data_IF_521317974044
#
_entry.id   IF_521317974044
#
_cell.length_a   1.000
_cell.length_b   1.000
_cell.length_c   1.000
_cell.angle_alpha   90.00
_cell.angle_beta   90.00
_cell.angle_gamma   90.00
#
_symmetry.space_group_name_H-M   'P 1'
#
loop_
_entity.id
_entity.type
_entity.pdbx_description
1 polymer ?
#
# COMPACT_ATOMS: atom_id res chain seq x y z
N UNK A 1 -34.92 49.75 -20.49
CA UNK A 1 -35.35 48.57 -20.05
C UNK A 1 -33.86 47.72 -19.62
N UNK A 2 -32.91 47.13 -20.81
CA UNK A 2 -32.08 46.07 -20.14
C UNK A 2 -30.75 47.10 -19.30
N UNK A 3 -30.43 48.51 -19.75
CA UNK A 3 -29.81 49.20 -18.79
C UNK A 3 -30.46 49.17 -17.39
N UNK A 4 -31.30 49.38 -17.16
CA UNK A 4 -32.07 49.59 -15.77
C UNK A 4 -31.73 47.92 -14.89
N UNK A 5 -31.99 46.89 -15.51
CA UNK A 5 -31.81 45.61 -14.71
C UNK A 5 -31.52 44.46 -16.48
N UNK A 6 -30.27 44.70 -15.82
CA UNK A 6 -29.19 43.39 -17.16
C UNK A 6 -29.88 42.11 -16.84
N UNK A 7 -30.53 41.68 -15.81
CA UNK A 7 -30.92 39.98 -15.91
C UNK A 7 -32.12 39.96 -16.43
N UNK A 8 -32.86 40.76 -16.78
CA UNK A 8 -34.35 41.01 -17.40
C UNK A 8 -34.70 39.73 -18.66
N UNK A 9 -35.74 38.89 -18.58
CA UNK A 9 -36.09 38.30 -19.52
C UNK A 9 -36.38 38.39 -20.94
N UNK A 10 -36.23 38.05 -21.94
CA UNK A 10 -36.81 38.00 -23.31
C UNK A 10 -38.31 38.21 -23.17
N UNK A 11 -39.13 37.86 -22.71
CA UNK A 11 -40.02 36.98 -22.22
C UNK A 11 -41.25 38.38 -21.79
N UNK A 12 -40.20 38.74 -21.01
CA UNK A 12 -40.63 39.90 -19.69
C UNK A 12 -41.43 41.35 -20.18
N UNK A 13 -39.68 41.55 -21.04
CA UNK A 13 -39.49 42.40 -21.98
C UNK A 13 -40.35 42.21 -23.73
N UNK A 14 -41.15 41.42 -23.77
CA UNK A 14 -42.33 41.47 -24.85
C UNK A 14 -43.44 41.66 -24.25
N UNK A 15 -43.52 40.88 -23.28
CA UNK A 15 -44.99 40.92 -22.57
C UNK A 15 -45.17 42.84 -22.11
N UNK A 16 -43.97 43.57 -21.64
CA UNK A 16 -43.99 45.02 -21.55
C UNK A 16 -43.86 45.73 -22.59
N UNK A 17 -43.73 45.36 -23.64
CA UNK A 17 -43.60 45.93 -25.39
C UNK A 17 -44.73 45.64 -25.75
N UNK A 18 -45.59 44.49 -25.53
CA UNK A 18 -46.56 44.30 -26.56
C UNK A 18 -45.62 43.28 -27.87
N UNK A 19 -44.58 43.14 -27.98
CA UNK A 19 -43.97 42.96 -29.17
C UNK A 19 -43.69 41.09 -28.96
N UNK A 20 -43.60 40.52 -30.34
CA UNK A 20 -43.33 39.26 -30.33
C UNK A 20 -41.92 39.12 -30.10
N UNK A 21 -41.63 37.51 -28.95
CA UNK A 21 -40.46 37.45 -27.96
C UNK A 21 -39.29 37.32 -29.42
N UNK A 22 -39.49 36.97 -30.50
CA UNK A 22 -38.07 36.86 -31.79
C UNK A 22 -37.94 38.55 -31.91
N UNK A 23 -38.53 39.41 -32.23
CA UNK A 23 -38.69 40.94 -32.52
C UNK A 23 -37.61 41.07 -31.51
N UNK A 24 -38.26 41.06 -30.25
CA UNK A 24 -36.82 41.27 -28.74
C UNK A 24 -35.78 40.67 -28.87
N UNK A 25 -35.80 39.09 -29.23
CA UNK A 25 -34.20 38.86 -29.76
C UNK A 25 -33.51 39.31 -30.63
N UNK A 26 -34.60 40.00 -32.10
CA UNK A 26 -33.25 40.81 -33.14
C UNK A 26 -32.76 41.77 -32.25
N UNK A 27 -33.86 43.02 -31.58
CA UNK A 27 -33.39 44.33 -31.36
C UNK A 27 -32.13 44.12 -30.23
N UNK A 28 -32.35 43.33 -29.28
CA UNK A 28 -31.21 42.90 -28.32
C UNK A 28 -29.87 42.85 -29.19
N UNK A 29 -29.62 41.74 -30.40
CA UNK A 29 -28.73 41.14 -31.15
C UNK A 29 -28.38 42.17 -32.33
N UNK A 30 -29.18 42.24 -33.09
CA UNK A 30 -28.77 42.56 -34.15
C UNK A 30 -28.50 44.11 -34.21
N UNK A 31 -29.69 44.89 -33.53
CA UNK A 31 -29.93 46.77 -33.31
C UNK A 31 -29.21 46.83 -32.64
N UNK A 32 -29.22 46.06 -30.75
CA UNK A 32 -27.89 46.78 -29.76
C UNK A 32 -27.14 46.31 -29.87
N UNK A 33 -26.81 44.99 -30.41
CA UNK A 33 -25.41 44.18 -30.16
C UNK A 33 -24.95 44.47 -28.88
N UNK A 34 -26.22 43.50 -28.19
CA UNK A 34 -26.28 42.81 -27.01
C UNK A 34 -25.85 41.15 -26.74
N UNK A 35 -25.12 41.01 -25.71
CA UNK A 35 -24.84 39.20 -26.39
C UNK A 35 -25.33 39.03 -24.78
N UNK A 36 -26.27 37.69 -24.36
CA UNK A 36 -26.33 37.51 -23.25
C UNK A 36 -24.91 36.46 -22.46
N UNK A 37 -24.76 36.55 -21.55
CA UNK A 37 -23.41 35.95 -21.14
C UNK A 37 -23.76 35.57 -19.47
N UNK A 38 -23.39 34.39 -18.86
CA UNK A 38 -23.33 33.89 -17.87
C UNK A 38 -22.47 34.74 -16.52
N UNK A 39 -22.95 35.21 -15.36
CA UNK A 39 -22.14 35.98 -14.60
C UNK A 39 -20.88 34.84 -14.05
N UNK A 40 -19.62 35.46 -13.72
CA UNK A 40 -18.58 34.32 -13.33
C UNK A 40 -19.30 34.30 -11.71
N UNK A 41 -18.78 33.01 -11.06
CA UNK A 41 -18.63 33.03 -9.83
C UNK A 41 -17.45 34.14 -9.11
N UNK A 42 -17.51 34.56 -8.03
CA UNK A 42 -16.90 35.07 -7.11
C UNK A 42 -17.10 34.56 -5.91
N UNK A 43 -15.73 34.47 -4.55
CA UNK A 43 -15.30 33.40 -3.79
C UNK A 43 -16.51 34.38 -3.09
N UNK A 44 -16.24 35.52 -3.00
CA UNK A 44 -16.91 36.31 -1.35
C UNK A 44 -16.90 37.99 -2.06
N UNK A 45 -18.25 38.42 -1.40
CA UNK A 45 -18.56 39.61 -2.01
C UNK A 45 -18.12 40.89 -0.65
N UNK A 46 -16.75 41.05 -1.00
CA UNK A 46 -15.44 42.28 -0.32
C UNK A 46 -16.12 43.90 0.01
N UNK A 47 -16.21 43.95 1.37
CA UNK A 47 -16.17 45.14 1.71
C UNK A 47 -15.20 45.97 1.12
N UNK A 48 -15.00 47.57 1.21
CA UNK A 48 -14.13 48.62 1.20
C UNK A 48 -13.19 48.73 1.69
N UNK A 49 -13.27 48.20 2.84
CA UNK A 49 -12.53 48.12 3.43
C UNK A 49 -11.44 47.00 3.19
N UNK A 50 -11.71 45.82 2.82
CA UNK A 50 -10.83 44.37 2.44
C UNK A 50 -10.74 45.34 1.05
N UNK A 51 -11.32 45.51 0.18
CA UNK A 51 -10.40 45.86 -1.56
C UNK A 51 -9.51 46.74 -1.00
N UNK A 52 -9.32 47.36 -0.06
CA UNK A 52 -8.34 48.55 0.24
C UNK A 52 -7.10 47.71 0.91
N UNK A 53 -7.76 46.93 2.08
CA UNK A 53 -6.25 46.20 2.37
C UNK A 53 -6.19 44.91 1.49
N UNK A 54 -6.33 44.35 0.51
CA UNK A 54 -6.09 43.62 -0.72
C UNK A 54 -4.98 44.32 -1.52
N UNK A 55 -5.71 45.49 -1.83
CA UNK A 55 -4.76 46.54 -3.21
C UNK A 55 -3.40 47.19 -2.52
N UNK A 56 -3.28 47.20 -1.09
CA UNK A 56 -2.07 48.00 -0.13
C UNK A 56 -1.53 46.11 -0.15
N UNK A 57 -1.51 45.54 0.53
CA UNK A 57 -0.80 44.04 0.30
C UNK A 57 -0.35 43.89 -0.85
N UNK A 58 -1.32 43.97 -2.03
CA UNK A 58 -0.95 43.70 -3.09
C UNK A 58 0.50 44.49 -3.93
N UNK A 59 0.21 45.77 -3.69
CA UNK A 59 1.07 46.63 -3.71
C UNK A 59 2.57 46.43 -3.21
N UNK A 60 2.44 46.02 -1.55
CA UNK A 60 3.93 46.25 -0.52
C UNK A 60 4.47 44.98 -1.78
N UNK A 61 3.69 43.82 -1.68
CA UNK A 61 4.51 42.49 -2.43
C UNK A 61 5.18 43.02 -3.57
N UNK A 62 4.24 43.54 -4.93
CA UNK A 62 4.70 44.10 -6.01
C UNK A 62 6.10 44.65 -5.85
N UNK A 63 6.01 46.21 -5.06
CA UNK A 63 7.49 46.76 -4.69
C UNK A 63 8.70 45.57 -4.20
N UNK A 64 8.35 44.35 -3.28
CA UNK A 64 9.34 43.87 -2.73
C UNK A 64 10.12 42.78 -4.61
N UNK A 65 9.14 42.37 -4.76
CA UNK A 65 9.54 42.14 -6.39
C UNK A 65 9.95 42.68 -7.41
N UNK A 66 9.93 43.91 -7.70
CA UNK A 66 10.58 44.95 -7.74
C UNK A 66 11.92 44.89 -7.52
N UNK A 67 12.46 45.16 -6.35
CA UNK A 67 13.41 45.19 -5.45
C UNK A 67 14.64 44.01 -5.63
N UNK A 68 14.09 42.64 -4.99
CA UNK A 68 14.72 41.44 -5.30
C UNK A 68 14.70 40.65 -6.29
N UNK A 69 13.32 40.67 -7.69
CA UNK A 69 13.39 39.88 -8.66
C UNK A 69 12.83 38.53 -7.86
N UNK A 70 13.73 37.51 -8.35
CA UNK A 70 13.19 35.94 -8.50
C UNK A 70 13.36 35.50 -7.30
N UNK A 71 14.95 35.99 -6.47
CA UNK A 71 15.36 35.79 -5.05
C UNK A 71 14.17 36.15 -4.03
N UNK A 72 12.59 36.97 -4.21
CA UNK A 72 11.96 36.61 -3.78
C UNK A 72 10.86 35.80 -3.58
N UNK A 73 10.85 35.42 -4.68
CA UNK A 73 9.34 34.24 -4.88
C UNK A 73 10.38 32.96 -4.33
N UNK A 74 11.73 32.47 -4.51
CA UNK A 74 12.33 31.59 -3.95
C UNK A 74 12.20 31.19 -2.51
N UNK A 75 12.29 32.14 -2.07
CA UNK A 75 12.19 32.36 -0.49
C UNK A 75 10.78 31.98 -0.29
N UNK A 76 9.70 32.10 -0.87
CA UNK A 76 8.62 32.18 -0.19
C UNK A 76 7.90 30.23 -0.47
N UNK A 77 7.57 30.24 0.80
CA UNK A 77 7.00 28.70 0.71
C UNK A 77 5.02 29.04 0.87
N UNK A 78 4.68 28.65 -0.19
CA UNK A 78 3.33 28.56 0.42
C UNK A 78 2.46 27.15 0.63
N UNK A 79 2.09 26.91 0.95
CA UNK A 79 0.81 25.71 1.50
C UNK A 79 -0.66 26.44 1.60
N UNK A 80 -1.27 25.32 1.27
CA UNK A 80 -3.07 25.60 1.40
C UNK A 80 -3.54 24.17 1.65
N UNK A 81 -4.68 23.91 2.51
CA UNK A 81 -5.81 23.02 2.49
C UNK A 81 -6.49 22.77 1.50
N UNK A 82 -6.67 21.86 0.28
CA UNK A 82 -7.60 21.66 0.21
C UNK A 82 -8.55 20.36 -0.05
N UNK A 83 -10.39 20.60 0.07
CA UNK A 83 -10.75 19.44 0.35
C UNK A 83 -10.73 18.53 -0.77
N UNK A 84 -10.49 17.18 -0.77
CA UNK A 84 -10.39 16.31 -1.72
C UNK A 84 -11.59 15.20 -1.65
N UNK A 85 -12.36 15.53 -2.11
CA UNK A 85 -13.43 14.34 -2.28
C UNK A 85 -13.47 12.99 -2.78
N UNK A 86 -13.93 11.83 -1.67
CA UNK A 86 -13.49 10.92 -2.05
C UNK A 86 -14.21 10.20 -2.99
N UNK A 87 -15.52 10.40 -2.79
CA UNK A 87 -16.37 9.68 -4.20
C UNK A 87 -17.32 11.22 -4.44
N UNK A 88 -17.20 11.81 -5.45
CA UNK A 88 -17.78 12.48 -6.61
C UNK A 88 -18.93 11.99 -7.32
N UNK A 89 -20.39 12.19 -6.70
CA UNK A 89 -21.41 11.32 -7.63
C UNK A 89 -21.59 11.59 -9.12
N UNK A 90 -21.50 11.05 -9.81
CA UNK A 90 -21.90 10.98 -11.31
C UNK A 90 -22.71 12.41 -11.72
N UNK A 91 -21.98 12.95 -12.84
CA UNK A 91 -22.94 14.29 -13.15
C UNK A 91 -24.50 13.61 -13.96
N UNK A 92 -25.43 14.47 -14.00
CA UNK A 92 -26.48 14.19 -14.62
C UNK A 92 -26.02 13.50 -16.14
N UNK A 93 -24.94 14.44 -16.84
CA UNK A 93 -24.47 14.43 -18.27
C UNK A 93 -23.99 12.54 -18.06
N UNK A 94 -23.11 12.63 -17.20
CA UNK A 94 -21.83 11.30 -16.93
C UNK A 94 -23.47 9.98 -17.11
N UNK A 95 -24.32 10.17 -16.45
CA UNK A 95 -25.18 9.27 -16.10
C UNK A 95 -26.09 8.70 -17.72
N UNK A 96 -25.81 9.74 -18.79
CA UNK A 96 -26.88 9.71 -19.35
C UNK A 96 -26.89 8.55 -20.73
N UNK A 97 -27.53 7.48 -20.31
CA UNK A 97 -28.03 6.03 -20.81
C UNK A 97 -28.71 6.20 -22.24
N UNK A 98 -28.65 5.39 -23.52
CA UNK A 98 -29.22 5.76 -24.40
C UNK A 98 -30.49 4.32 -24.32
N UNK A 99 -32.18 4.50 -24.49
CA UNK A 99 -32.80 3.49 -24.06
C UNK A 99 -33.82 3.60 -25.09
N UNK A 100 -34.82 2.67 -25.23
CA UNK A 100 -35.61 2.46 -25.95
C UNK A 100 -36.97 3.42 -25.61
N UNK A 101 -37.62 3.92 -26.67
CA UNK A 101 -38.99 5.42 -26.27
C UNK A 101 -40.08 4.47 -25.56
N UNK A 102 -40.18 3.21 -25.43
CA UNK A 102 -41.58 2.49 -24.59
C UNK A 102 -40.42 2.48 -23.05
N UNK A 103 -39.23 2.59 -22.98
CA UNK A 103 -38.92 2.42 -21.24
C UNK A 103 -39.35 3.48 -20.59
N UNK A 104 -39.15 3.36 -19.54
CA UNK A 104 -39.63 4.36 -18.12
C UNK A 104 -38.32 5.32 -18.07
N UNK A 105 -38.11 6.38 -17.58
CA UNK A 105 -36.84 7.09 -17.08
C UNK A 105 -36.29 6.35 -16.30
N UNK A 106 -35.11 6.34 -16.18
CA UNK A 106 -34.17 5.90 -15.33
C UNK A 106 -34.64 7.07 -13.58
N UNK A 107 -34.20 5.95 -12.79
CA UNK A 107 -34.42 7.34 -11.94
C UNK A 107 -33.02 7.17 -10.63
N UNK A 108 -32.68 8.13 -10.56
CA UNK A 108 -31.20 8.32 -9.37
C UNK A 108 -31.79 8.85 -8.21
N UNK A 109 -31.13 8.08 -6.94
CA UNK A 109 -31.65 8.98 -6.19
C UNK A 109 -30.04 9.83 -5.65
N UNK A 110 -30.13 10.87 -5.06
CA UNK A 110 -29.59 11.84 -4.87
C UNK A 110 -28.28 11.20 -4.15
N UNK A 111 -27.40 11.75 -4.25
CA UNK A 111 -25.95 11.40 -2.95
C UNK A 111 -24.69 12.93 -3.26
N UNK A 112 -24.70 12.51 -1.90
CA UNK A 112 -24.31 13.86 -1.85
C UNK A 112 -23.08 13.01 -1.49
N UNK A 113 -21.68 14.56 -2.43
CA UNK A 113 -20.54 14.09 -1.94
C UNK A 113 -20.01 13.84 -0.55
N UNK A 114 -18.63 12.75 -0.38
CA UNK A 114 -18.65 12.74 1.28
C UNK A 114 -16.79 12.76 1.13
N UNK A 115 -16.68 13.49 2.08
CA UNK A 115 -15.19 13.84 2.35
C UNK A 115 -15.50 12.80 4.00
N UNK A 116 -14.32 11.66 3.91
CA UNK A 116 -13.70 11.07 4.78
C UNK A 116 -12.37 11.29 4.87
N UNK A 117 -12.17 11.76 6.40
CA UNK A 117 -10.55 11.78 6.66
C UNK A 117 -9.30 10.65 6.01
N UNK A 118 -9.36 10.59 4.58
CA UNK A 118 -7.71 9.85 4.17
C UNK A 118 -6.68 10.62 4.47
N UNK A 119 -6.52 12.06 4.97
CA UNK A 119 -5.73 12.94 5.60
C UNK A 119 -5.12 12.17 6.65
N UNK A 120 -6.05 11.90 7.83
CA UNK A 120 -5.48 11.08 8.89
C UNK A 120 -5.10 9.55 8.45
N UNK A 121 -5.40 8.92 7.53
CA UNK A 121 -4.85 7.09 6.94
C UNK A 121 -3.41 7.74 6.46
N UNK A 122 -3.58 9.02 5.53
CA UNK A 122 -1.67 8.77 4.79
C UNK A 122 -1.09 9.48 5.84
N UNK A 123 -1.48 10.63 6.70
CA UNK A 123 -0.66 10.64 8.09
C UNK A 123 -0.13 10.17 9.13
N UNK A 124 -1.23 8.56 9.41
CA UNK A 124 -0.98 7.27 9.96
C UNK A 124 0.12 6.80 9.17
N UNK A 125 0.02 6.48 7.84
CA UNK A 125 1.00 5.87 6.80
C UNK A 125 2.52 6.28 7.06
N UNK A 126 2.30 7.88 6.75
CA UNK A 126 3.20 9.00 6.47
C UNK A 126 4.46 8.75 8.41
N UNK A 127 3.00 8.61 9.92
CA UNK A 127 4.31 8.70 11.01
C UNK A 127 4.53 6.74 10.76
N UNK A 128 3.53 5.90 10.56
CA UNK A 128 4.31 4.50 10.62
C UNK A 128 5.74 3.92 10.08
N UNK A 129 5.57 4.91 8.55
CA UNK A 129 6.70 5.25 7.67
C UNK A 129 8.58 5.93 8.48
N UNK A 130 7.69 7.11 9.59
CA UNK A 130 8.49 8.00 10.06
C UNK A 130 9.58 6.90 11.06
N UNK A 131 8.57 6.17 11.96
CA UNK A 131 8.75 5.30 12.77
C UNK A 131 9.43 4.30 12.41
N UNK A 132 9.31 3.79 11.69
CA UNK A 132 9.93 2.56 10.73
C UNK A 132 11.08 3.01 9.99
N UNK A 133 11.23 4.11 9.68
CA UNK A 133 13.03 4.79 9.20
C UNK A 133 13.85 4.77 10.55
N UNK A 134 13.03 5.74 11.44
CA UNK A 134 13.95 5.26 13.07
C UNK A 134 14.36 4.32 13.41
N UNK A 135 13.27 3.34 13.68
CA UNK A 135 13.90 2.04 14.05
C UNK A 135 14.70 1.50 13.09
N UNK A 136 14.57 1.35 11.80
CA UNK A 136 15.97 1.39 11.13
C UNK A 136 17.18 2.02 11.58
N UNK A 137 17.26 3.30 11.59
CA UNK A 137 18.71 4.12 11.80
C UNK A 137 19.17 3.33 12.90
N UNK A 138 18.40 3.47 14.39
CA UNK A 138 18.82 2.69 15.28
C UNK A 138 19.17 1.70 15.14
N UNK A 139 18.82 0.76 14.57
CA UNK A 139 19.48 -0.45 14.40
C UNK A 139 20.85 -0.79 13.63
N UNK A 140 20.95 0.27 12.59
CA UNK A 140 21.90 0.48 11.89
C UNK A 140 23.06 0.80 12.43
N UNK A 141 22.78 1.91 13.43
CA UNK A 141 23.60 2.29 14.51
C UNK A 141 24.06 1.42 15.87
N UNK A 142 22.77 0.81 16.24
CA UNK A 142 23.49 -0.76 17.06
C UNK A 142 24.40 -1.63 16.36
N UNK A 143 24.19 -2.00 15.08
CA UNK A 143 24.96 -2.90 14.43
C UNK A 143 26.46 -2.15 13.84
N UNK A 144 26.43 -1.33 13.82
CA UNK A 144 27.69 -0.21 13.96
C UNK A 144 28.79 -0.31 14.80
N UNK A 145 28.37 -0.24 16.22
CA UNK A 145 28.63 -0.20 17.61
C UNK A 145 28.66 -1.52 18.11
N UNK A 146 28.18 -2.89 17.61
CA UNK A 146 28.03 -4.07 17.81
C UNK A 146 29.60 -4.48 17.08
N UNK A 147 29.68 -4.45 15.87
CA UNK A 147 30.48 -4.41 14.52
C UNK A 147 31.96 -3.78 15.32
N UNK A 148 31.82 -2.61 15.64
CA UNK A 148 33.28 -1.78 16.45
C UNK A 148 33.49 -2.42 17.46
N UNK A 149 33.04 -3.26 18.52
CA UNK A 149 33.06 -3.74 19.41
C UNK A 149 33.77 -5.11 19.11
N UNK A 150 32.90 -5.80 18.59
CA UNK A 150 33.38 -6.77 17.95
C UNK A 150 34.92 -6.86 17.21
N UNK A 151 35.14 -5.92 16.37
CA UNK A 151 36.06 -5.57 15.92
C UNK A 151 37.37 -4.82 17.08
N UNK A 152 37.24 -4.42 17.60
CA UNK A 152 37.35 -4.21 19.10
C UNK A 152 38.12 -5.40 20.56
N UNK A 153 36.69 -6.07 20.24
CA UNK A 153 37.07 -7.31 21.00
C UNK A 153 38.25 -8.43 20.37
N UNK A 154 37.77 -8.76 18.95
CA UNK A 154 39.13 -8.92 17.73
C UNK A 154 39.98 -8.60 17.75
N UNK A 155 40.09 -7.27 18.05
CA UNK A 155 41.84 -6.60 18.13
C UNK A 155 42.20 -6.73 19.49
N UNK A 156 41.51 -7.22 20.46
CA UNK A 156 42.31 -7.61 22.25
C UNK A 156 42.73 -8.96 22.30
N UNK A 157 41.64 -9.37 21.21
CA UNK A 157 42.14 -11.17 21.76
C UNK A 157 42.69 -11.56 20.40
N UNK A 158 43.19 -10.61 19.19
CA UNK A 158 44.18 -11.31 18.18
C UNK A 158 45.58 -10.86 19.20
N UNK A 159 46.04 -11.12 20.08
CA UNK A 159 47.28 -11.63 20.64
C UNK A 159 47.07 -12.51 20.15
N UNK A 160 48.65 -12.92 19.78
CA UNK A 160 49.61 -14.27 19.28
C UNK A 160 48.53 -15.89 19.26
N UNK A 161 48.02 -15.61 18.26
CA UNK A 161 48.11 -16.96 17.29
C UNK A 161 48.19 -17.39 15.60
N UNK A 162 48.38 -16.18 14.75
CA UNK A 162 49.00 -16.11 13.67
C UNK A 162 50.45 -15.71 13.59
N UNK A 163 51.58 -16.97 13.43
CA UNK A 163 53.04 -16.38 13.37
C UNK A 163 53.48 -15.50 12.48
N UNK A 164 54.11 -14.75 12.85
CA UNK A 164 54.96 -13.62 12.04
C UNK A 164 55.75 -13.71 13.08
N UNK A 165 57.33 -12.90 12.31
CA UNK A 165 58.10 -12.82 13.08
C UNK A 165 58.28 -10.91 13.67
N UNK A 166 58.51 -10.36 14.68
CA UNK A 166 58.47 -9.28 14.80
C UNK A 166 58.34 -8.86 16.25
N UNK A 167 59.07 -7.81 16.89
CA UNK A 167 60.72 -7.68 17.53
C UNK A 167 60.00 -7.81 19.08
N UNK A 168 61.19 -9.05 20.02
CA UNK A 168 60.68 -9.04 21.62
C UNK A 168 60.70 -7.99 22.18
N UNK A 169 59.86 -7.76 23.23
CA UNK A 169 59.92 -7.23 24.49
C UNK A 169 60.47 -8.25 25.41
N UNK A 170 61.33 -7.36 26.10
CA UNK A 170 61.89 -8.03 27.63
C UNK A 170 60.78 -8.53 28.78
N UNK A 171 59.83 -8.60 28.50
CA UNK A 171 58.65 -9.11 29.95
C UNK A 171 58.32 -10.55 29.42
N UNK A 172 58.89 -11.27 28.73
CA UNK A 172 58.88 -12.96 28.23
C UNK A 172 60.09 -13.73 29.41
N UNK A 173 61.01 -12.70 29.34
CA UNK A 173 62.19 -13.82 30.69
C UNK A 173 62.23 -13.68 31.89
N UNK A 174 61.26 -12.35 32.33
CA UNK A 174 61.21 -12.28 33.76
C UNK A 174 59.92 -13.14 34.23
N UNK A 175 58.96 -14.25 33.45
CA UNK A 175 57.76 -15.33 33.77
C UNK A 175 58.95 -16.32 33.47
N UNK A 176 59.56 -16.94 33.24
CA UNK A 176 60.84 -18.29 33.01
C UNK A 176 61.74 -18.20 34.35
N UNK A 177 62.03 -17.11 34.90
CA UNK A 177 62.57 -17.46 35.97
C UNK A 177 62.14 -17.63 37.37
N UNK A 178 60.61 -17.21 37.13
CA UNK A 178 59.61 -17.22 38.56
C UNK A 178 59.16 -19.06 38.53
N UNK A 179 58.97 -19.51 38.10
CA UNK A 179 58.59 -20.84 37.53
C UNK A 179 60.19 -21.67 37.86
N UNK A 180 61.50 -21.67 37.66
CA UNK A 180 62.48 -22.52 38.14
C UNK A 180 63.08 -22.14 39.65
N UNK A 181 62.25 -21.51 40.30
CA UNK A 181 62.55 -21.16 42.06
C UNK A 181 61.82 -21.85 42.90
N UNK A 182 60.65 -22.72 42.46
CA UNK A 182 59.74 -23.04 43.53
C UNK A 182 59.96 -24.55 43.90
N UNK A 183 61.07 -24.99 43.31
CA UNK A 183 61.15 -26.88 43.48
C UNK A 183 62.21 -27.05 44.66
N UNK A 184 61.37 -27.36 45.54
CA UNK A 184 62.07 -27.86 46.77
C UNK A 184 63.33 -29.13 46.18
N UNK A 185 64.34 -28.98 46.84
CA UNK A 185 65.59 -29.81 46.64
C UNK A 185 65.73 -30.41 48.26
N UNK A 186 65.87 -31.89 47.92
CA UNK A 186 66.93 -32.70 48.64
C UNK A 186 66.48 -34.35 48.75
N UNK A 187 67.47 -34.77 49.53
CA UNK A 187 68.16 -35.80 48.17
C UNK A 187 68.07 -37.51 48.64
N UNK A 188 68.83 -38.08 47.04
CA UNK A 188 69.50 -39.09 47.43
C UNK A 188 68.39 -40.54 47.46
N UNK A 189 68.61 -41.30 46.32
CA UNK A 189 69.18 -43.07 46.41
C UNK A 189 67.27 -44.20 46.95
N UNK A 190 67.97 -45.23 46.04
CA UNK A 190 67.08 -45.54 45.11
C UNK A 190 65.57 -46.66 45.64
N UNK A 191 64.38 -46.74 44.76
CA UNK A 191 63.69 -48.10 45.01
C UNK A 191 62.81 -47.97 44.08
N UNK A 192 62.41 -48.65 43.18
CA UNK A 192 61.25 -49.13 42.91
C UNK A 192 59.80 -48.14 42.63
N UNK A 193 58.51 -48.16 41.92
CA UNK A 193 57.68 -48.00 41.35
C UNK A 193 56.61 -46.88 41.13
N UNK A 194 56.48 -46.94 40.05
CA UNK A 194 55.15 -46.05 39.39
C UNK A 194 53.97 -45.47 40.51
N UNK A 195 54.26 -44.01 40.38
CA UNK A 195 52.88 -43.53 40.62
C UNK A 195 52.18 -41.66 40.62
N UNK A 196 53.37 -41.50 39.04
CA UNK A 196 52.76 -40.30 38.46
C UNK A 196 51.64 -40.05 38.21
N UNK A 197 50.80 -40.59 37.97
CA UNK A 197 49.20 -40.29 37.06
C UNK A 197 48.35 -39.62 37.88
N UNK A 198 47.81 -40.51 39.29
CA UNK A 198 47.78 -39.63 40.25
C UNK A 198 47.23 -38.56 40.52
N UNK A 199 48.96 -37.59 41.01
CA UNK A 199 48.81 -36.53 41.71
C UNK A 199 47.91 -35.62 40.91
N UNK A 200 48.42 -35.36 39.43
CA UNK A 200 47.38 -34.54 38.28
C UNK A 200 45.78 -34.84 38.89
N UNK A 201 45.27 -35.66 38.65
CA UNK A 201 43.66 -35.94 38.67
C UNK A 201 43.50 -35.75 39.88
N UNK A 202 43.82 -35.61 40.91
CA UNK A 202 43.58 -34.96 42.11
C UNK A 202 43.41 -33.87 42.43
N UNK A 203 44.42 -33.19 41.37
CA UNK A 203 44.85 -31.80 41.38
C UNK A 203 42.77 -30.55 40.79
N UNK A 204 42.58 -32.18 39.46
CA UNK A 204 41.85 -31.05 38.62
C UNK A 204 40.47 -31.46 39.03
N UNK A 205 40.38 -32.65 39.98
CA UNK A 205 38.85 -32.95 40.44
C UNK A 205 38.34 -31.60 41.71
N UNK A 206 38.77 -31.27 42.13
CA UNK A 206 38.33 -29.39 42.66
C UNK A 206 37.79 -28.42 42.11
N UNK A 207 38.88 -28.27 40.81
CA UNK A 207 38.43 -27.46 39.84
C UNK A 207 37.03 -28.06 38.90
N UNK A 208 36.99 -28.78 38.31
CA UNK A 208 35.56 -29.50 37.72
C UNK A 208 34.81 -29.59 38.46
N UNK A 209 34.65 -29.75 39.94
CA UNK A 209 33.57 -29.74 41.15
C UNK A 209 33.23 -28.39 40.89
N UNK A 210 34.02 -27.31 41.34
CA UNK A 210 33.60 -26.34 41.62
C UNK A 210 33.09 -25.31 39.70
N UNK A 211 33.27 -25.80 38.88
CA UNK A 211 33.08 -25.23 38.16
C UNK A 211 31.54 -25.78 37.49
N UNK A 212 31.02 -27.36 38.05
CA UNK A 212 29.97 -27.69 37.95
C UNK A 212 29.33 -27.04 39.00
N UNK A 213 29.42 -26.92 40.10
CA UNK A 213 28.68 -26.29 40.86
C UNK A 213 28.06 -24.74 40.73
N UNK A 214 28.99 -24.31 40.24
CA UNK A 214 28.28 -22.75 39.55
C UNK A 214 27.65 -23.08 38.39
N UNK A 215 28.09 -23.75 37.15
CA UNK A 215 26.89 -23.91 35.94
C UNK A 215 25.28 -24.41 36.47
N UNK A 216 25.77 -25.36 38.05
CA UNK A 216 23.79 -26.19 38.60
C UNK A 216 23.28 -25.19 39.15
N UNK A 217 24.35 -23.99 39.63
CA UNK A 217 23.85 -22.41 40.39
C UNK A 217 23.11 -21.64 39.68
N UNK A 218 23.89 -21.76 38.00
CA UNK A 218 23.28 -20.92 36.88
C UNK A 218 22.14 -21.37 36.62
N UNK A 219 22.45 -22.51 35.96
CA UNK A 219 21.07 -23.43 35.31
C UNK A 219 19.48 -22.95 36.66
N UNK A 220 19.81 -22.99 38.00
CA UNK A 220 18.76 -23.37 39.37
C UNK A 220 18.32 -21.73 38.43
N UNK A 221 19.18 -20.79 38.54
CA UNK A 221 18.38 -19.04 38.46
C UNK A 221 18.07 -18.68 37.18
N UNK A 222 18.33 -19.40 36.48
CA UNK A 222 17.66 -19.34 34.84
C UNK A 222 16.42 -19.89 34.89
N UNK A 223 16.48 -21.07 35.73
CA UNK A 223 14.69 -21.98 35.82
C UNK A 223 14.22 -21.21 36.79
N UNK A 224 14.90 -20.38 37.28
CA UNK A 224 13.95 -19.53 38.70
C UNK A 224 13.42 -18.63 37.45
N UNK A 225 14.50 -17.91 37.13
CA UNK A 225 13.46 -16.56 36.39
C UNK A 225 12.84 -17.06 35.35
N UNK A 226 13.15 -17.95 34.43
CA UNK A 226 11.77 -18.63 33.38
C UNK A 226 10.72 -18.33 34.05
N UNK A 227 10.53 -19.21 35.32
CA UNK A 227 9.11 -19.69 35.68
C UNK A 227 8.68 -17.91 36.44
N UNK A 228 9.28 -17.28 37.01
CA UNK A 228 8.86 -15.87 37.44
C UNK A 228 8.82 -15.24 36.26
N UNK A 229 8.83 -15.09 35.24
CA UNK A 229 8.72 -14.10 33.86
C UNK A 229 7.61 -15.01 32.69
N UNK A 230 7.43 -16.10 33.40
CA UNK A 230 6.22 -16.73 32.98
C UNK A 230 5.00 -16.43 33.82
N UNK A 231 5.03 -16.29 35.08
CA UNK A 231 4.18 -16.26 35.66
C UNK A 231 3.67 -14.48 35.32
N UNK A 232 4.57 -13.81 35.29
CA UNK A 232 4.34 -12.31 34.97
C UNK A 232 3.63 -12.46 33.49
N UNK A 233 3.75 -13.14 32.86
CA UNK A 233 3.32 -13.03 31.52
C UNK A 233 1.71 -13.29 31.35
N UNK A 234 1.59 -14.74 32.50
CA UNK A 234 -0.16 -14.87 32.80
C UNK A 234 -0.53 -13.88 33.53
N UNK A 235 -0.20 -13.27 34.20
CA UNK A 235 -0.74 -11.79 34.81
C UNK A 235 -1.14 -10.91 33.58
N UNK A 236 -0.49 -10.45 33.03
CA UNK A 236 -0.52 -9.48 32.33
C UNK A 236 -1.63 -9.66 31.15
N UNK A 237 -1.20 -11.33 30.76
CA UNK A 237 -2.60 -11.38 30.07
C UNK A 237 -3.87 -11.78 30.54
N UNK A 238 -3.95 -12.24 31.94
CA UNK A 238 -5.43 -12.11 32.65
C UNK A 238 -5.99 -10.49 32.63
N UNK A 239 -4.84 -9.21 33.06
CA UNK A 239 -5.37 -7.70 32.78
C UNK A 239 -5.76 -7.59 31.75
N UNK A 240 -5.18 -7.90 30.63
CA UNK A 240 -5.24 -7.77 29.41
C UNK A 240 -6.90 -8.15 28.76
N UNK A 241 -6.49 -9.01 29.35
CA UNK A 241 -8.42 -9.96 29.40
C UNK A 241 -9.45 -9.02 29.96
N UNK A 242 -9.13 -8.73 31.47
CA UNK A 242 -9.91 -7.91 32.17
C UNK A 242 -10.31 -6.28 31.56
N UNK A 243 -9.05 -6.01 31.09
CA UNK A 243 -9.58 -4.20 30.45
C UNK A 243 -9.81 -4.49 29.18
N UNK A 244 -9.86 -5.67 28.57
CA UNK A 244 -10.49 -5.68 26.72
C UNK A 244 -12.05 -6.04 27.84
N UNK A 245 -12.55 -6.98 28.54
CA UNK A 245 -13.69 -7.06 29.27
C UNK A 245 -14.76 -5.85 29.67
N UNK A 246 -13.71 -5.15 31.00
CA UNK A 246 -14.43 -3.74 31.21
C UNK A 246 -14.47 -2.65 29.93
N UNK A 247 -13.95 -2.44 28.57
CA UNK A 247 -13.74 -1.69 27.87
C UNK A 247 -15.27 -2.11 26.85
N UNK A 248 -15.33 -3.26 26.76
CA UNK A 248 -16.54 -3.30 25.94
C UNK A 248 -17.82 -3.35 27.01
N UNK A 249 -18.08 -3.45 28.68
CA UNK A 249 -18.85 -2.74 29.27
C UNK A 249 -19.32 -1.68 29.12
N UNK A 250 -18.16 -0.91 29.20
CA UNK A 250 -17.90 0.50 28.90
C UNK A 250 -18.53 0.74 27.87
N UNK A 251 -18.70 0.70 26.27
CA UNK A 251 -19.19 1.17 25.65
C UNK A 251 -20.70 0.52 25.37
N UNK A 252 -20.79 -0.76 25.90
CA UNK A 252 -22.42 -1.05 26.24
C UNK A 252 -23.27 -0.25 26.80
N UNK A 253 -22.89 0.87 27.89
CA UNK A 253 -22.91 1.61 28.86
C UNK A 253 -23.19 3.24 27.98
N UNK A 254 -21.79 3.58 27.11
CA UNK A 254 -21.92 4.93 26.02
C UNK A 254 -23.40 4.22 25.06
N UNK A 255 -23.35 3.06 24.52
CA UNK A 255 -24.14 2.91 23.67
C UNK A 255 -25.24 3.14 24.00
N UNK A 256 -26.16 2.72 25.31
CA UNK A 256 -26.91 2.79 26.05
C UNK A 256 -27.47 4.24 26.52
N UNK A 257 -26.23 5.37 26.63
CA UNK A 257 -26.47 6.48 26.92
C UNK A 257 -26.77 7.33 25.58
N UNK A 258 -26.19 6.81 24.04
CA UNK A 258 -26.05 7.37 23.17
C UNK A 258 -27.68 6.82 22.41
N UNK A 259 -27.84 6.10 22.97
CA UNK A 259 -29.86 5.64 22.26
C UNK A 259 -30.75 6.58 23.05
N UNK A 260 -30.53 7.35 23.91
CA UNK A 260 -31.15 8.42 24.36
C UNK A 260 -30.38 9.54 23.63
N UNK A 261 -31.66 10.41 22.92
CA UNK A 261 -31.60 11.07 21.78
C UNK A 261 -30.85 12.34 21.98
N UNK A 262 -29.44 12.51 22.42
CA UNK A 262 -28.79 13.82 22.29
C UNK A 262 -28.12 14.06 20.77
N UNK A 263 -28.56 15.33 20.42
CA UNK A 263 -27.76 15.47 19.02
C UNK A 263 -25.98 15.88 19.28
N UNK A 264 -25.33 14.73 18.01
CA UNK A 264 -24.26 15.24 17.94
C UNK A 264 -22.80 14.83 18.56
N UNK A 265 -22.07 14.25 17.87
CA UNK A 265 -20.58 13.75 18.05
C UNK A 265 -20.04 12.74 17.41
N UNK A 266 -18.95 12.84 16.81
CA UNK A 266 -18.20 11.66 16.07
C UNK A 266 -18.19 10.98 16.76
N UNK A 267 -18.02 9.63 15.95
CA UNK A 267 -17.84 8.48 16.75
C UNK A 267 -16.31 7.69 15.87
N UNK A 268 -15.34 7.46 16.30
CA UNK A 268 -14.23 7.00 16.06
C UNK A 268 -14.12 5.98 15.46
N UNK A 269 -13.01 5.40 14.45
CA UNK A 269 -12.82 3.81 14.37
C UNK A 269 -12.55 3.02 15.65
N UNK A 270 -12.65 3.47 16.76
CA UNK A 270 -12.41 2.56 18.13
C UNK A 270 -13.51 2.19 18.27
N UNK A 271 -14.64 2.96 18.16
CA UNK A 271 -15.97 2.61 18.56
C UNK A 271 -16.55 1.43 17.31
N UNK A 272 -16.21 1.93 15.80
CA UNK A 272 -16.67 0.79 15.10
C UNK A 272 -15.97 -0.85 15.53
N UNK A 273 -15.04 -0.73 16.00
CA UNK A 273 -13.78 -2.02 16.29
C UNK A 273 -14.73 -2.94 17.40
N UNK A 274 -15.22 -1.81 18.30
CA UNK A 274 -15.96 -2.01 19.64
C UNK A 274 -17.07 -3.18 19.39
N UNK A 275 -17.90 -1.57 18.39
CA UNK A 275 -19.09 -2.03 17.90
C UNK A 275 -19.30 -3.42 17.28
N UNK A 276 -18.19 -3.61 16.17
CA UNK A 276 -18.55 -5.06 15.55
C UNK A 276 -18.20 -6.21 16.78
N UNK A 277 -17.37 -6.11 17.45
CA UNK A 277 -17.34 -6.93 18.50
C UNK A 277 -18.58 -7.30 19.23
N UNK A 278 -19.54 -6.22 19.51
CA UNK A 278 -20.59 -6.19 20.04
C UNK A 278 -21.85 -6.49 18.90
N UNK A 279 -22.17 -6.40 17.94
CA UNK A 279 -22.83 -7.04 17.40
C UNK A 279 -22.90 -8.34 16.75
N UNK A 280 -21.30 -8.83 16.66
CA UNK A 280 -20.38 -10.15 16.63
C UNK A 280 -21.05 -10.97 17.82
N UNK A 281 -21.47 -10.17 18.94
CA UNK A 281 -22.17 -11.09 20.34
C UNK A 281 -23.44 -11.07 20.25
N UNK A 282 -24.31 -10.05 19.87
CA UNK A 282 -25.98 -9.73 19.70
C UNK A 282 -26.47 -10.15 18.54
N UNK A 283 -26.05 -10.86 17.49
CA UNK A 283 -26.68 -11.10 16.41
C UNK A 283 -25.95 -12.83 15.90
N UNK A 284 -27.60 -13.57 16.48
CA UNK A 284 -26.94 -15.35 16.47
C UNK A 284 -27.26 -15.74 14.72
N UNK A 285 -27.47 -15.07 13.84
CA UNK A 285 -27.70 -15.29 12.77
C UNK A 285 -26.36 -15.06 12.25
N UNK A 286 -25.49 -14.16 12.09
CA UNK A 286 -23.92 -14.15 11.73
C UNK A 286 -23.53 -15.75 11.97
N UNK A 287 -23.56 -15.89 12.77
CA UNK A 287 -22.57 -17.23 13.62
C UNK A 287 -23.58 -18.23 13.01
N UNK A 288 -24.53 -18.62 12.87
CA UNK A 288 -25.71 -19.11 11.42
C UNK A 288 -25.23 -19.52 10.28
N UNK A 289 -25.07 -18.38 9.32
CA UNK A 289 -24.96 -18.04 7.85
C UNK A 289 -23.84 -18.38 7.88
N UNK A 290 -22.37 -18.26 8.63
CA UNK A 290 -21.12 -18.78 8.35
C UNK A 290 -21.34 -20.14 8.72
N UNK A 291 -21.82 -20.95 9.71
CA UNK A 291 -21.88 -22.25 9.62
C UNK A 291 -22.64 -22.88 8.59
N UNK A 292 -23.98 -22.26 7.92
CA UNK A 292 -24.23 -22.47 6.71
C UNK A 292 -23.44 -22.68 5.70
N UNK A 293 -22.96 -21.64 5.19
CA UNK A 293 -21.97 -21.39 4.17
C UNK A 293 -20.73 -22.55 4.33
N UNK A 294 -20.03 -22.88 5.40
CA UNK A 294 -19.01 -23.85 5.49
C UNK A 294 -20.04 -25.60 5.72
N UNK A 295 -21.37 -25.42 6.09
CA UNK A 295 -22.01 -26.70 5.72
C UNK A 295 -21.92 -27.08 3.61
N UNK A 296 -22.65 -26.03 3.44
CA UNK A 296 -22.55 -25.79 1.79
C UNK A 296 -21.26 -26.14 1.39
N UNK A 297 -20.22 -25.54 1.56
CA UNK A 297 -18.82 -25.87 1.12
C UNK A 297 -18.40 -27.42 1.61
N UNK A 298 -18.59 -28.01 2.29
CA UNK A 298 -18.33 -29.36 2.65
C UNK A 298 -19.20 -30.33 2.04
N UNK A 299 -20.43 -30.14 1.82
CA UNK A 299 -21.49 -30.28 0.89
C UNK A 299 -20.83 -30.76 -0.82
N UNK A 300 -20.18 -29.74 -1.26
CA UNK A 300 -19.53 -29.76 -3.01
C UNK A 300 -18.96 -30.78 -2.41
N UNK A 301 -19.09 -31.58 -3.88
CA UNK A 301 -17.88 -32.44 -4.82
C UNK A 301 -17.24 -32.48 -4.42
N UNK A 302 -15.79 -33.13 -4.89
CA UNK A 302 -15.01 -33.11 -4.28
C UNK A 302 -14.16 -31.89 -5.53
N UNK A 303 -14.44 -32.40 -6.98
CA UNK A 303 -14.21 -31.62 -8.19
C UNK A 303 -14.47 -29.67 -8.16
N UNK A 304 -15.66 -30.07 -7.43
CA UNK A 304 -16.42 -28.58 -6.95
C UNK A 304 -15.73 -27.73 -6.34
N UNK A 305 -14.74 -28.58 -5.09
CA UNK A 305 -13.99 -28.09 -4.41
C UNK A 305 -12.38 -27.09 -5.05
N UNK A 306 -12.02 -28.05 -5.78
CA UNK A 306 -11.28 -27.73 -6.86
C UNK A 306 -10.91 -26.78 -7.75
N UNK A 307 -12.32 -26.58 -8.47
CA UNK A 307 -12.82 -26.06 -9.48
C UNK A 307 -12.75 -24.08 -8.71
N UNK A 308 -13.25 -24.15 -7.17
CA UNK A 308 -13.49 -22.80 -6.42
C UNK A 308 -12.45 -22.64 -6.04
N UNK A 309 -11.06 -23.34 -5.59
CA UNK A 309 -9.99 -23.24 -4.96
C UNK A 309 -9.11 -22.49 -6.17
N UNK A 310 -9.00 -22.83 -7.37
CA UNK A 310 -8.46 -22.48 -8.30
C UNK A 310 -9.18 -21.09 -8.72
N UNK A 311 -10.23 -20.83 -9.15
CA UNK A 311 -11.53 -19.61 -9.01
C UNK A 311 -10.95 -18.61 -7.79
N UNK A 312 -10.98 -19.07 -6.59
CA UNK A 312 -10.49 -18.10 -5.92
C UNK A 312 -9.11 -17.43 -5.92
N UNK A 313 -7.91 -18.84 -6.40
CA UNK A 313 -6.59 -17.71 -6.50
C UNK A 313 -6.65 -17.51 -7.61
N UNK A 314 -7.30 -17.62 -8.75
CA UNK A 314 -6.90 -16.67 -9.60
C UNK A 314 -7.52 -15.21 -9.16
N UNK A 315 -8.62 -15.07 -8.87
CA UNK A 315 -9.20 -14.22 -8.55
C UNK A 315 -8.86 -13.28 -7.47
N UNK A 316 -8.17 -13.80 -6.34
CA UNK A 316 -7.85 -13.60 -5.18
C UNK A 316 -6.77 -12.41 -5.31
N UNK A 317 -5.43 -12.79 -6.40
CA UNK A 317 -4.61 -12.47 -6.45
C UNK A 317 -4.46 -11.24 -7.58
N UNK A 318 -3.55 -10.58 -7.72
CA UNK A 318 -3.50 -9.00 -8.56
C UNK A 318 -2.75 -9.75 -9.70
N UNK A 319 -1.65 -10.72 -9.57
CA UNK A 319 -0.49 -11.23 -10.51
C UNK A 319 -1.05 -12.16 -11.25
N UNK A 320 -1.99 -13.06 -10.55
CA UNK A 320 -2.54 -14.02 -10.78
C UNK A 320 -3.80 -13.69 -11.86
N UNK A 321 -4.40 -12.49 -12.25
CA UNK A 321 -5.22 -11.94 -12.95
C UNK A 321 -4.58 -11.53 -14.17
N UNK A 322 -3.34 -11.07 -13.75
CA UNK A 322 -2.65 -10.28 -15.22
C UNK A 322 -2.38 -12.01 -15.90
N UNK A 323 -1.59 -12.90 -15.33
CA UNK A 323 -0.88 -13.88 -15.64
C UNK A 323 -2.11 -14.51 -16.62
N UNK A 324 -3.53 -14.66 -16.27
CA UNK A 324 -4.48 -15.34 -16.90
C UNK A 324 -4.64 -14.45 -18.39
N UNK A 325 -4.96 -13.28 -18.63
CA UNK A 325 -5.36 -11.89 -19.32
C UNK A 325 -4.38 -12.18 -20.13
N UNK A 326 -2.91 -12.55 -19.80
CA UNK A 326 -2.21 -13.01 -20.96
C UNK A 326 -2.28 -13.91 -21.70
N UNK A 327 -2.23 -15.04 -20.87
CA UNK A 327 -2.21 -16.18 -21.31
C UNK A 327 -3.58 -16.31 -22.61
N UNK A 328 -4.56 -16.08 -22.34
CA UNK A 328 -5.76 -15.78 -23.18
C UNK A 328 -5.62 -14.90 -23.81
N UNK A 329 -4.80 -13.74 -24.24
CA UNK A 329 -4.51 -13.10 -25.39
C UNK A 329 -3.61 -13.70 -25.92
N UNK A 330 -2.55 -14.35 -25.92
CA UNK A 330 -1.51 -14.89 -26.83
C UNK A 330 -2.16 -16.37 -27.17
N UNK A 331 -3.20 -17.58 -26.68
CA UNK A 331 -3.99 -18.21 -27.12
C UNK A 331 -4.83 -17.59 -28.18
N UNK A 332 -5.53 -16.18 -28.02
CA UNK A 332 -5.87 -15.58 -29.10
C UNK A 332 -5.78 -15.18 -30.45
N UNK A 333 -4.17 -14.85 -29.71
CA UNK A 333 -2.97 -14.76 -31.24
C UNK A 333 -2.80 -15.94 -31.91
N UNK A 334 -2.24 -16.71 -31.39
CA UNK A 334 -2.06 -17.61 -32.00
C UNK A 334 -3.52 -18.80 -32.97
N UNK A 335 -4.05 -18.22 -32.67
CA UNK A 335 -5.67 -18.83 -33.33
C UNK A 335 -6.17 -18.10 -34.33
N UNK A 336 -5.67 -16.87 -34.46
CA UNK A 336 -5.77 -15.83 -35.51
C UNK A 336 -4.54 -15.96 -36.38
N UNK A 337 -3.39 -16.11 -35.66
CA UNK A 337 -2.10 -16.54 -37.16
C UNK A 337 -2.61 -17.71 -37.24
N UNK A 338 -2.82 -19.00 -36.99
CA UNK A 338 -3.19 -20.52 -37.77
C UNK A 338 -4.49 -20.16 -38.59
N UNK A 339 -5.68 -19.46 -38.45
CA UNK A 339 -6.19 -19.17 -39.22
C UNK A 339 -6.04 -18.26 -40.49
N UNK A 340 -5.13 -17.32 -40.27
CA UNK A 340 -4.59 -16.05 -41.24
C UNK A 340 -3.59 -16.83 -41.92
N UNK A 341 -2.76 -18.22 -41.92
CA UNK A 341 -2.08 -19.05 -42.32
C UNK A 341 -3.07 -20.00 -43.11
N UNK A 342 -3.87 -20.21 -42.65
CA UNK A 342 -4.70 -21.36 -43.18
C UNK A 342 -5.56 -21.00 -44.80
N UNK A 343 -6.23 -19.39 -44.03
CA UNK A 343 -6.90 -18.18 -45.54
C UNK A 343 -6.04 -18.52 -46.03
N UNK A 344 -4.45 -17.72 -46.30
CA UNK A 344 -3.50 -16.85 -46.81
C UNK A 344 -3.09 -18.43 -47.92
N UNK A 345 -2.85 -19.54 -47.19
CA UNK A 345 -2.50 -20.25 -48.37
C UNK A 345 -3.61 -21.14 -48.88
N UNK A 346 -4.70 -20.80 -48.71
CA UNK A 346 -5.90 -21.09 -49.29
C UNK A 346 -6.30 -20.12 -50.31
N UNK A 347 -6.09 -18.99 -50.44
CA UNK A 347 -6.23 -18.05 -51.20
C UNK A 347 -4.69 -18.34 -52.00
N UNK A 348 -3.72 -18.51 -51.88
CA UNK A 348 -2.83 -18.57 -52.90
C UNK A 348 -3.10 -19.45 -53.66
N UNK A 349 -3.48 -20.94 -53.45
CA UNK A 349 -4.25 -21.46 -54.47
C UNK A 349 -4.91 -21.93 -54.75
N UNK A 350 -6.32 -21.07 -54.95
CA UNK A 350 -6.96 -20.69 -55.50
C UNK A 350 -6.52 -19.74 -56.40
N UNK A 351 -5.63 -18.51 -56.26
CA UNK A 351 -5.01 -17.23 -57.48
C UNK A 351 -4.34 -18.09 -58.43
N UNK A 352 -3.53 -19.36 -57.94
CA UNK A 352 -2.79 -20.00 -58.96
C UNK A 352 -3.30 -21.02 -59.66
N UNK A 353 -4.71 -21.25 -59.48
CA UNK A 353 -5.77 -21.81 -60.41
C UNK A 353 -6.28 -21.63 -61.50
N UNK A 354 -6.46 -19.89 -60.54
CA UNK A 354 -7.47 -19.14 -61.65
C UNK A 354 -6.03 -18.51 -62.64
N UNK A 355 -4.69 -19.18 -62.46
CA UNK A 355 -3.64 -18.27 -63.53
C UNK A 355 -3.29 -19.37 -64.49
N UNK A 356 -3.38 -20.61 -63.86
CA UNK A 356 -3.37 -21.88 -64.86
C UNK A 356 -4.52 -22.11 -65.56
N UNK A 357 -5.59 -21.71 -65.39
CA UNK A 357 -7.18 -21.57 -66.32
C UNK A 357 -6.92 -20.61 -67.34
N UNK A 358 -6.68 -19.37 -66.70
CA UNK A 358 -6.31 -18.56 -67.85
C UNK A 358 -5.49 -18.79 -68.84
N UNK A 359 -4.41 -18.92 -68.39
CA UNK A 359 -3.37 -19.31 -68.87
C UNK A 359 -3.60 -20.76 -70.65
N UNK A 360 -4.83 -21.77 -69.77
CA UNK A 360 -5.01 -22.82 -70.46
C UNK A 360 -5.82 -22.29 -71.57
N UNK A 361 -6.74 -21.52 -71.11
CA UNK A 361 -7.77 -20.87 -72.10
C UNK A 361 -6.85 -19.89 -73.11
N UNK A 362 -5.64 -19.02 -73.01
CA UNK A 362 -5.22 -18.40 -73.82
C UNK A 362 -4.44 -19.53 -74.53
N UNK A 363 -3.84 -20.87 -74.10
CA UNK A 363 -3.34 -21.85 -75.37
C UNK A 363 -4.15 -22.47 -76.10
N UNK A 364 -5.39 -22.63 -75.76
CA UNK A 364 -6.50 -23.21 -76.47
C UNK A 364 -7.11 -22.29 -77.46
N UNK A 365 -7.22 -20.81 -77.55
CA UNK A 365 -7.06 -19.78 -78.41
C UNK A 365 -6.16 -19.73 -79.14
N UNK A 366 -5.01 -19.54 -79.11
CA UNK A 366 -3.82 -19.66 -80.00
C UNK A 366 -3.33 -20.54 -80.71
N UNK A 367 -3.32 -22.18 -79.91
CA UNK A 367 -3.55 -23.04 -80.70
C UNK A 367 -4.50 -23.79 -81.61
N UNK A 368 -5.88 -23.76 -81.18
CA UNK A 368 -6.76 -24.61 -81.52
C UNK A 368 -7.67 -23.46 -81.95
N UNK A 369 -7.93 -22.04 -81.64
CA UNK A 369 -8.69 -21.43 -81.81
C UNK A 369 -8.42 -20.69 -83.59
N UNK A 370 -7.22 -21.11 -84.54
CA UNK A 370 -7.33 -20.84 -85.98
C UNK A 370 -7.79 -22.43 -86.47
N UNK A 371 -9.29 -22.52 -86.69
CA UNK A 371 -9.82 -22.36 -87.62
C UNK A 371 -11.14 -22.41 -88.27
N UNK A 372 -11.11 -21.05 -89.08
CA UNK A 372 -12.40 -20.95 -89.46
C UNK A 372 -12.90 -21.51 -91.17
N UNK A 373 -13.76 -21.99 -91.22
CA UNK A 373 -14.15 -23.03 -91.86
C UNK A 373 -14.29 -22.38 -93.44
N UNK A 374 -13.02 -21.85 -94.68
CA UNK A 374 -12.88 -21.23 -96.07
C UNK A 374 -12.05 -22.30 -96.26
N UNK A 375 -11.89 -23.58 -97.18
CA UNK A 375 -11.52 -23.85 -98.61
C UNK A 375 -11.84 -25.18 -98.12
#
# INVERSE_FOLDING_TARGET
MILGNRCIKQKDIAKELEIAKERVQHIITDVLGCRKVSARWVARMLTDEMKMQRKTTCAELLKHYEEEGEEFIQRIVTGDETWVHHYDPESNYQSMEYRHKSSLSPRKFKVVASARKQVHKLQEDYREAVTTLHDQKSLITQLEEDLRNVNALSSMFRGDAEGEPGPGDANSEAMASIVKEMAPVSPTLPVTGDPSSKSAADSLLPIVQSQRERYRLRAQELEAQTLSQQQQVTVLQNEMDKLRSDNVKLYEKIRFLQSYPVKGGATDDVTNSYSSQYEERLDPFTSFSRKERQRRYLELKPYDKITLSMGRLIMGNKTARAFAFFYTLILHLLVFLVLYKLAHTESCKRDMMADWHERYAEHMMKVHGAKDPTE
#
